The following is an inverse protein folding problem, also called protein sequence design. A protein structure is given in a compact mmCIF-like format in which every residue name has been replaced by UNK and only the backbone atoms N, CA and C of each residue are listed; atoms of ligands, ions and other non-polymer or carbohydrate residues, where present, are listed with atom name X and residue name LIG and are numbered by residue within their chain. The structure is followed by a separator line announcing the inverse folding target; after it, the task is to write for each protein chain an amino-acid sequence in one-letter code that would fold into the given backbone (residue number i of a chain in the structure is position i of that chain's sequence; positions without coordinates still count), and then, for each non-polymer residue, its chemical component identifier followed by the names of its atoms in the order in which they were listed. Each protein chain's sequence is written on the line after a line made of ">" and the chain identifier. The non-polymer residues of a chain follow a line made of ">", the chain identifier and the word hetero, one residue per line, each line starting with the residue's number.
data_IF_650994882663
#
_entry.id   IF_650994882663
#
_cell.length_a   1.000
_cell.length_b   1.000
_cell.length_c   1.000
_cell.angle_alpha   90.00
_cell.angle_beta   90.00
_cell.angle_gamma   90.00
#
_symmetry.space_group_name_H-M   'P 1'
#
loop_
_entity.id
_entity.type
_entity.pdbx_description
1 polymer ?
#
# COMPACT_ATOMS: atom_id res chain seq x y z
N UNK A 1 37.31 -33.29 29.66
CA UNK A 1 36.74 -32.72 28.14
C UNK A 1 36.15 -31.44 28.18
N UNK A 2 36.12 -29.93 28.16
CA UNK A 2 35.42 -29.60 27.71
C UNK A 2 35.24 -29.06 26.23
N UNK A 3 33.78 -29.05 26.05
CA UNK A 3 33.63 -29.22 24.46
C UNK A 3 32.85 -28.02 24.59
N UNK A 4 33.91 -26.87 23.84
CA UNK A 4 34.10 -25.42 23.37
C UNK A 4 32.59 -25.66 22.37
N UNK A 5 31.50 -25.47 22.45
CA UNK A 5 30.32 -25.20 21.54
C UNK A 5 31.05 -23.63 20.72
N UNK A 6 31.17 -23.68 19.76
CA UNK A 6 31.85 -22.49 18.79
C UNK A 6 30.86 -22.06 18.59
N UNK A 7 30.28 -20.82 18.70
CA UNK A 7 29.09 -19.99 18.05
C UNK A 7 29.39 -19.16 16.71
N UNK A 8 29.34 -20.24 15.79
CA UNK A 8 29.28 -19.30 14.48
C UNK A 8 28.22 -18.37 14.14
N UNK A 9 28.70 -17.31 14.32
CA UNK A 9 27.89 -15.60 13.90
C UNK A 9 28.22 -15.58 12.17
N UNK A 10 27.18 -15.55 11.32
CA UNK A 10 27.53 -15.35 10.00
C UNK A 10 28.30 -14.09 9.79
N UNK A 11 29.16 -13.71 9.18
CA UNK A 11 29.99 -12.91 8.74
C UNK A 11 29.10 -11.71 7.87
N UNK A 12 27.91 -11.68 7.28
CA UNK A 12 27.25 -11.14 6.58
C UNK A 12 25.56 -11.87 6.68
N UNK A 13 24.65 -10.37 6.88
CA UNK A 13 23.54 -10.96 6.51
C UNK A 13 23.00 -10.44 5.09
N UNK A 14 22.57 -11.27 4.29
CA UNK A 14 21.73 -10.85 3.05
C UNK A 14 20.35 -10.80 3.37
N UNK A 15 19.28 -9.96 2.60
CA UNK A 15 18.08 -9.66 2.41
C UNK A 15 17.79 -10.46 1.45
N UNK A 16 17.13 -11.72 1.26
CA UNK A 16 16.84 -11.77 -0.54
C UNK A 16 15.54 -11.73 -0.28
N UNK A 17 15.12 -11.17 -0.92
CA UNK A 17 13.77 -10.60 -1.13
C UNK A 17 12.93 -9.81 -0.31
N UNK A 18 13.65 -8.73 -0.23
CA UNK A 18 12.68 -7.78 0.94
C UNK A 18 11.61 -7.51 0.39
N UNK A 19 10.07 -7.48 0.92
CA UNK A 19 9.13 -6.80 0.83
C UNK A 19 9.15 -5.53 0.89
N UNK A 20 9.31 -4.95 0.06
CA UNK A 20 9.61 -3.14 -0.27
C UNK A 20 7.99 -2.71 0.19
N UNK A 21 7.65 -1.46 0.99
CA UNK A 21 6.35 -1.07 0.71
C UNK A 21 6.65 0.59 1.20
N UNK A 22 6.00 1.34 0.30
CA UNK A 22 6.39 2.62 -0.21
C UNK A 22 5.38 3.33 1.02
N UNK A 23 5.78 4.75 1.64
CA UNK A 23 4.57 4.98 2.07
C UNK A 23 4.96 6.39 1.80
N UNK A 24 4.22 7.37 1.72
CA UNK A 24 3.93 8.91 0.98
C UNK A 24 2.71 9.76 1.88
N UNK A 25 3.49 10.62 2.03
CA UNK A 25 2.01 11.64 2.46
C UNK A 25 2.49 12.90 1.19
N UNK A 26 1.08 12.95 0.86
CA UNK A 26 0.57 13.26 -0.61
C UNK A 26 0.10 14.88 0.48
N UNK A 27 1.00 15.93 0.94
CA UNK A 27 0.91 17.10 1.41
C UNK A 27 -0.08 17.72 0.52
N UNK A 28 -1.31 18.54 1.01
CA UNK A 28 -1.76 19.63 0.53
C UNK A 28 -2.69 18.90 -0.56
N UNK A 29 -3.51 18.19 0.22
CA UNK A 29 -5.22 17.43 -1.04
C UNK A 29 -5.31 18.79 -1.98
N UNK A 30 -5.66 18.70 -3.11
CA UNK A 30 -5.41 19.78 -3.75
C UNK A 30 -6.35 20.43 -3.96
N UNK A 31 -7.10 21.63 -3.00
CA UNK A 31 -8.34 22.14 -2.80
C UNK A 31 -9.32 22.19 -4.01
N UNK A 32 -8.40 22.27 -5.35
CA UNK A 32 -9.56 22.63 -6.56
C UNK A 32 -10.13 21.55 -6.60
N UNK A 33 -9.86 20.00 -6.27
CA UNK A 33 -10.41 18.71 -6.32
C UNK A 33 -11.00 18.13 -5.05
N UNK A 34 -11.08 18.65 -3.97
CA UNK A 34 -11.47 18.42 -2.59
C UNK A 34 -12.97 18.36 -2.90
N UNK A 35 -13.84 19.36 -3.40
CA UNK A 35 -15.30 19.39 -3.43
C UNK A 35 -15.33 18.16 -4.76
N UNK A 36 -14.66 17.64 -5.47
CA UNK A 36 -15.39 16.53 -6.26
C UNK A 36 -14.93 15.15 -5.65
N UNK A 37 -13.98 15.22 -4.87
CA UNK A 37 -13.83 13.83 -3.91
C UNK A 37 -14.63 13.62 -3.21
N UNK A 38 -15.36 14.74 -2.57
CA UNK A 38 -16.62 15.01 -1.66
C UNK A 38 -18.22 14.15 -2.26
N UNK A 39 -18.11 15.21 -3.94
CA UNK A 39 -19.28 14.59 -4.36
C UNK A 39 -19.09 13.09 -4.82
N UNK A 40 -17.63 12.11 -4.71
CA UNK A 40 -17.61 11.37 -4.90
C UNK A 40 -18.35 10.06 -3.88
N UNK A 41 -18.43 10.84 -2.58
CA UNK A 41 -19.03 10.55 -1.06
C UNK A 41 -20.13 10.50 -1.31
N UNK A 42 -21.14 10.51 -2.08
CA UNK A 42 -22.31 10.68 -2.31
C UNK A 42 -22.91 10.23 -3.45
N UNK A 43 -22.31 9.69 -4.88
CA UNK A 43 -23.05 8.81 -5.64
C UNK A 43 -22.30 7.91 -6.08
N UNK A 44 -22.72 6.66 -6.12
CA UNK A 44 -22.52 5.23 -6.87
C UNK A 44 -21.06 5.47 -7.44
N UNK A 45 -20.40 4.58 -6.84
CA UNK A 45 -19.06 4.08 -7.16
C UNK A 45 -18.46 4.37 -8.62
N UNK A 46 -17.69 5.41 -9.00
CA UNK A 46 -17.20 4.81 -10.58
C UNK A 46 -16.20 4.57 -11.05
N UNK A 47 -15.93 3.44 -11.42
CA UNK A 47 -14.85 2.75 -11.71
C UNK A 47 -13.86 3.83 -12.77
N UNK A 48 -12.35 4.05 -12.02
CA UNK A 48 -11.12 4.67 -12.68
C UNK A 48 -11.35 6.25 -11.65
N UNK A 49 -11.93 6.50 -10.91
CA UNK A 49 -11.99 7.62 -9.86
C UNK A 49 -11.15 8.92 -10.30
N UNK A 50 -9.35 8.02 -10.19
CA UNK A 50 -8.40 9.01 -10.24
C UNK A 50 -8.40 9.04 -11.96
N UNK A 51 -9.43 8.72 -12.68
CA UNK A 51 -9.71 9.59 -13.96
C UNK A 51 -10.35 10.97 -13.27
N UNK A 52 -11.07 11.54 -13.32
CA UNK A 52 -12.09 12.62 -12.17
C UNK A 52 -10.93 13.47 -11.08
N UNK A 53 -10.08 12.83 -11.15
CA UNK A 53 -9.28 13.69 -10.06
C UNK A 53 -7.33 14.00 -10.67
N UNK A 54 -7.49 14.45 -11.75
CA UNK A 54 -5.99 14.53 -12.36
C UNK A 54 -5.11 14.92 -11.42
N UNK A 55 -5.11 16.05 -11.13
CA UNK A 55 -4.05 16.35 -10.10
C UNK A 55 -3.41 15.27 -8.69
N UNK A 56 -5.09 14.38 -8.57
CA UNK A 56 -3.97 13.61 -7.60
C UNK A 56 -3.80 12.73 -8.02
N UNK A 57 -4.54 11.95 -9.66
CA UNK A 57 -3.74 10.94 -9.91
C UNK A 57 -2.09 11.16 -10.37
N UNK A 58 -2.20 12.74 -10.80
CA UNK A 58 -0.28 13.06 -11.00
C UNK A 58 0.59 12.91 -9.63
N UNK A 59 0.21 13.20 -8.47
CA UNK A 59 0.69 13.17 -7.51
C UNK A 59 0.78 11.71 -7.08
N UNK A 60 -0.30 10.87 -7.46
CA UNK A 60 0.08 9.20 -7.39
C UNK A 60 1.11 8.98 -7.60
N UNK A 61 1.52 8.76 -9.38
CA UNK A 61 2.50 8.57 -10.34
C UNK A 61 3.43 8.97 -10.11
N UNK A 62 3.52 10.11 -9.48
CA UNK A 62 5.18 10.63 -8.93
C UNK A 62 5.23 9.76 -7.39
N UNK A 63 4.59 9.25 -7.18
CA UNK A 63 4.74 8.85 -5.71
C UNK A 63 4.79 7.09 -6.56
N UNK A 64 4.70 6.45 -7.35
CA UNK A 64 5.11 5.59 -7.66
C UNK A 64 6.40 5.42 -9.20
N UNK A 65 6.58 6.11 -9.40
CA UNK A 65 7.96 6.97 -10.17
C UNK A 65 8.71 6.55 -8.98
N UNK A 66 8.51 6.81 -7.93
CA UNK A 66 9.85 6.73 -6.75
C UNK A 66 9.97 5.82 -6.24
N UNK A 67 8.44 5.04 -6.00
CA UNK A 67 8.25 3.42 -5.46
C UNK A 67 9.59 2.41 -6.67
N UNK A 68 9.03 2.57 -7.76
CA UNK A 68 9.86 1.94 -8.77
C UNK A 68 10.96 2.00 -8.85
N UNK A 69 11.36 3.14 -8.93
CA UNK A 69 12.91 3.36 -8.81
C UNK A 69 14.03 2.79 -7.69
N UNK A 70 13.19 2.82 -6.69
CA UNK A 70 13.71 2.27 -4.80
C UNK A 70 13.48 0.71 -5.57
N UNK A 71 12.79 0.09 -5.89
CA UNK A 71 12.09 -1.24 -6.07
C UNK A 71 13.33 -1.96 -7.07
N UNK A 72 13.64 -1.10 -8.11
CA UNK A 72 14.57 -1.22 -9.04
C UNK A 72 14.00 -1.99 -10.60
N UNK A 73 12.23 -1.34 -10.63
CA UNK A 73 12.05 -2.10 -11.86
C UNK A 73 10.81 -1.21 -12.76
N UNK A 74 10.92 -1.18 -14.37
CA UNK A 74 10.07 -0.63 -14.70
C UNK A 74 9.25 0.22 -14.13
N UNK A 75 9.68 1.65 -14.64
CA UNK A 75 8.37 2.64 -14.62
C UNK A 75 6.48 2.17 -15.00
N UNK A 76 5.91 2.05 -13.86
CA UNK A 76 4.77 1.99 -13.28
C UNK A 76 3.63 3.28 -13.46
N UNK A 77 2.84 3.00 -14.06
CA UNK A 77 1.34 4.59 -13.60
C UNK A 77 -0.36 3.44 -13.15
N UNK A 78 -0.42 4.46 -12.53
CA UNK A 78 -1.50 3.67 -12.47
C UNK A 78 -2.70 3.52 -13.28
N UNK A 79 -3.40 2.21 -13.31
CA UNK A 79 -4.17 1.37 -14.24
C UNK A 79 -5.31 1.05 -14.44
N UNK A 80 -6.06 1.00 -12.83
CA UNK A 80 -7.53 1.13 -12.69
C UNK A 80 -7.31 1.82 -11.40
N UNK A 81 -8.55 2.39 -10.61
CA UNK A 81 -8.79 3.05 -8.88
C UNK A 81 -10.03 3.38 -8.73
N UNK A 82 -10.25 2.59 -7.98
CA UNK A 82 -11.71 2.59 -6.76
C UNK A 82 -12.06 2.90 -5.44
N UNK A 83 -12.97 3.24 -5.60
CA UNK A 83 -13.51 4.73 -3.92
C UNK A 83 -14.19 3.45 -3.11
N UNK A 84 -13.83 3.40 -2.17
CA UNK A 84 -14.01 2.40 -1.42
C UNK A 84 -14.46 3.24 0.13
N UNK A 85 -15.74 3.30 1.03
CA UNK A 85 -16.13 4.16 2.27
C UNK A 85 -15.79 2.85 3.22
N UNK A 86 -15.34 3.38 4.38
CA UNK A 86 -15.13 2.25 5.25
C UNK A 86 -16.04 2.66 6.52
N UNK A 87 -17.09 2.62 6.48
CA UNK A 87 -18.58 3.05 7.71
C UNK A 87 -17.70 2.43 9.28
N UNK A 88 -18.51 3.23 10.11
CA UNK A 88 -18.13 3.20 11.61
C UNK A 88 -18.94 1.94 12.08
N UNK A 89 -17.66 0.95 12.31
CA UNK A 89 -17.45 -0.30 12.42
C UNK A 89 -17.45 -1.39 12.06
N UNK A 90 -16.95 -0.86 10.07
CA UNK A 90 -16.98 -2.00 9.41
C UNK A 90 -15.36 -1.75 9.30
N UNK A 91 -15.06 -3.35 8.72
CA UNK A 91 -13.63 -3.14 8.05
C UNK A 91 -13.95 -3.38 6.50
N UNK A 92 -12.77 -3.85 6.13
CA UNK A 92 -12.65 -4.38 4.51
C UNK A 92 -11.59 -5.82 4.68
N UNK A 93 -12.49 -6.85 4.07
CA UNK A 93 -11.97 -8.50 4.19
C UNK A 93 -10.41 -8.29 3.58
N UNK A 94 -10.30 -9.56 3.93
CA UNK A 94 -9.05 -9.38 3.17
C UNK A 94 -9.01 -9.69 1.86
N UNK A 95 -8.01 -9.20 0.60
CA UNK A 95 -8.07 -9.25 -0.79
C UNK A 95 -6.59 -8.75 -1.33
N UNK A 96 -6.27 -9.91 -2.23
CA UNK A 96 -5.20 -9.48 -3.44
C UNK A 96 -5.50 -8.93 -4.46
N UNK A 97 -4.66 -8.76 -5.37
CA UNK A 97 -4.58 -8.01 -6.91
C UNK A 97 -3.63 -9.10 -7.62
N UNK A 98 -4.44 -9.82 -8.52
CA UNK A 98 -3.91 -11.04 -8.94
C UNK A 98 -3.38 -10.30 -10.70
N UNK A 99 -3.53 -8.91 -11.27
CA UNK A 99 -3.46 -8.29 -12.77
C UNK A 99 -2.64 -7.52 -12.41
N UNK A 100 -2.03 -7.28 -11.23
CA UNK A 100 -0.75 -6.49 -11.01
C UNK A 100 0.01 -6.60 -10.27
N UNK A 101 1.26 -5.77 -10.59
CA UNK A 101 2.82 -5.42 -10.07
C UNK A 101 2.66 -5.37 -8.72
N UNK A 102 1.97 -3.98 -8.52
CA UNK A 102 2.19 -3.27 -7.64
C UNK A 102 0.31 -2.54 -7.36
N UNK A 103 -0.10 -2.62 -5.99
CA UNK A 103 -1.44 -1.67 -6.03
C UNK A 103 -0.91 -0.48 -4.55
N UNK A 104 -1.47 0.26 -4.89
CA UNK A 104 -1.71 1.50 -3.66
C UNK A 104 -3.00 1.77 -3.32
N UNK A 105 -3.09 2.44 -1.93
CA UNK A 105 -4.13 2.83 -1.06
C UNK A 105 -4.05 4.04 -0.62
N UNK A 106 -4.71 5.03 -1.47
CA UNK A 106 -4.44 6.40 -0.81
C UNK A 106 -5.88 6.75 -0.31
N UNK A 107 -5.59 7.76 1.21
CA UNK A 107 -6.51 7.92 2.15
C UNK A 107 -6.78 9.47 2.21
N UNK A 108 -7.74 10.21 1.28
CA UNK A 108 -8.17 11.01 1.07
C UNK A 108 -8.76 11.75 2.65
N UNK A 109 -9.36 11.13 2.98
CA UNK A 109 -10.13 11.45 4.48
C UNK A 109 -10.11 10.53 5.68
N UNK A 110 -9.00 10.57 6.43
CA UNK A 110 -9.15 9.91 7.63
C UNK A 110 -9.06 9.82 8.82
N UNK A 111 -9.15 9.31 9.76
CA UNK A 111 -9.42 9.64 11.37
C UNK A 111 -8.19 8.90 11.63
N UNK A 112 -7.41 9.74 12.47
CA UNK A 112 -6.45 9.40 13.38
C UNK A 112 -6.61 8.42 14.03
N UNK A 113 -5.85 7.11 14.30
CA UNK A 113 -5.99 5.54 14.67
C UNK A 113 -7.86 5.00 14.63
N UNK A 114 -8.31 5.26 13.96
CA UNK A 114 -9.63 4.75 13.51
C UNK A 114 -9.14 3.40 13.19
N UNK A 115 -8.40 2.97 12.16
CA UNK A 115 -8.39 1.90 11.10
C UNK A 115 -6.69 1.88 10.89
N UNK A 116 -6.86 0.60 10.72
CA UNK A 116 -5.41 0.41 10.61
C UNK A 116 -5.29 -0.80 9.08
N UNK A 117 -4.36 -0.48 8.35
CA UNK A 117 -4.11 -1.06 7.22
C UNK A 117 -3.42 -2.49 7.39
N UNK A 118 -3.84 -3.74 7.29
CA UNK A 118 -2.92 -4.88 7.60
C UNK A 118 -2.63 -5.33 6.12
N UNK A 119 -1.33 -5.74 5.91
CA UNK A 119 -0.35 -6.37 5.00
C UNK A 119 -0.38 -8.07 5.80
N UNK A 120 -0.17 -8.59 4.99
CA UNK A 120 -0.03 -10.36 5.47
C UNK A 120 0.94 -11.02 4.19
N UNK A 121 1.43 -11.50 4.75
CA UNK A 121 2.02 -12.77 3.36
C UNK A 121 1.41 -13.73 2.73
N UNK A 122 1.12 -14.07 1.66
CA UNK A 122 0.20 -14.62 1.26
C UNK A 122 0.55 -16.16 1.64
N UNK A 123 2.37 -16.33 2.01
CA UNK A 123 2.53 -17.99 2.26
C UNK A 123 2.69 -17.81 3.68
N UNK A 124 2.35 -18.71 4.43
CA UNK A 124 2.28 -18.81 5.69
C UNK A 124 4.18 -19.14 5.96
N UNK A 125 4.80 -18.92 6.14
CA UNK A 125 6.05 -18.70 6.78
C UNK A 125 6.45 -20.01 7.70
N UNK A 126 7.06 -21.45 6.99
CA UNK A 126 6.53 -22.69 7.63
C UNK A 126 7.79 -22.57 8.59
N UNK A 127 8.43 -21.61 9.03
CA UNK A 127 9.47 -21.16 10.15
C UNK A 127 8.47 -20.61 11.49
N UNK A 128 7.59 -21.04 11.69
CA UNK A 128 7.21 -20.63 12.91
C UNK A 128 7.99 -20.29 13.92
N UNK A 129 7.69 -18.73 14.63
CA UNK A 129 8.54 -18.21 15.71
C UNK A 129 8.19 -18.97 17.08
N UNK A 130 9.95 -19.36 17.71
CA UNK A 130 9.30 -20.04 18.65
C UNK A 130 8.15 -19.32 19.84
N UNK A 131 7.55 -19.92 20.41
CA UNK A 131 6.84 -19.20 21.38
C UNK A 131 7.31 -18.59 22.37
N UNK A 132 8.25 -18.14 23.08
CA UNK A 132 9.19 -17.92 23.74
C UNK A 132 9.68 -16.35 23.49
N UNK A 133 9.65 -16.41 22.12
CA UNK A 133 10.66 -15.38 20.85
C UNK A 133 9.68 -14.16 20.41
N UNK A 134 10.42 -12.93 20.94
CA UNK A 134 9.40 -11.54 19.82
C UNK A 134 9.91 -12.15 18.73
N UNK A 135 8.40 -11.72 17.72
CA UNK A 135 8.27 -12.00 16.22
C UNK A 135 9.35 -11.24 15.96
N UNK A 136 10.29 -11.08 14.80
CA UNK A 136 10.94 -9.98 14.07
C UNK A 136 10.32 -10.02 12.76
N UNK A 137 11.11 -8.82 11.80
CA UNK A 137 10.42 -8.27 10.26
C UNK A 137 10.45 -9.51 9.67
N UNK A 138 11.28 -10.63 10.01
CA UNK A 138 11.56 -12.04 9.18
C UNK A 138 10.30 -12.60 9.51
N UNK A 139 10.17 -12.24 10.54
CA UNK A 139 8.61 -14.20 11.00
C UNK A 139 7.57 -13.45 11.13
N UNK A 140 7.62 -11.79 11.20
CA UNK A 140 5.99 -11.46 11.08
C UNK A 140 4.90 -11.87 10.64
N UNK A 141 4.49 -12.59 10.41
CA UNK A 141 3.15 -12.81 9.64
C UNK A 141 2.17 -11.88 9.09
N UNK A 142 1.78 -10.78 9.62
CA UNK A 142 1.33 -9.12 8.82
C UNK A 142 2.25 -7.68 9.44
N UNK A 143 2.01 -7.01 9.07
CA UNK A 143 2.16 -5.79 9.11
C UNK A 143 1.35 -4.64 9.45
N UNK A 144 1.00 -3.97 10.61
CA UNK A 144 0.63 -3.02 10.49
C UNK A 144 0.77 -1.28 10.16
N UNK A 145 0.27 -0.49 9.54
CA UNK A 145 0.24 0.54 9.14
C UNK A 145 -1.02 1.64 9.58
N UNK A 146 -0.12 2.69 10.05
CA UNK A 146 -1.27 4.00 11.04
C UNK A 146 -1.35 4.61 9.76
N UNK A 147 -2.78 5.03 9.69
CA UNK A 147 -3.44 5.99 8.68
C UNK A 147 -3.86 6.99 8.51
N UNK A 148 -3.16 7.68 7.91
CA UNK A 148 -3.54 9.68 8.12
C UNK A 148 -4.20 10.11 6.62
N UNK A 149 -4.75 11.08 7.19
CA UNK A 149 -5.22 11.54 5.81
C UNK A 149 -3.86 12.66 5.24
N UNK A 150 -4.52 12.24 3.65
CA UNK A 150 -3.30 12.39 2.38
C UNK A 150 -2.31 11.20 2.30
N UNK A 151 -2.16 9.85 3.30
CA UNK A 151 -1.38 8.67 3.26
C UNK A 151 -1.42 8.40 1.82
N UNK A 152 -0.56 7.60 1.25
CA UNK A 152 -0.57 6.71 0.10
C UNK A 152 0.49 5.61 0.18
N UNK A 153 0.18 4.46 0.37
CA UNK A 153 0.92 3.24 0.82
C UNK A 153 0.84 2.63 -0.62
N UNK A 154 2.01 2.29 -1.29
CA UNK A 154 1.95 1.47 -2.49
C UNK A 154 2.81 0.21 -2.03
N UNK A 155 1.94 -0.86 -2.57
CA UNK A 155 2.81 -2.70 -2.10
C UNK A 155 2.73 -3.52 -3.28
N UNK A 156 3.77 -4.52 -3.50
CA UNK A 156 3.65 -5.80 -4.16
C UNK A 156 2.07 -6.62 -4.36
N UNK A 157 1.76 -6.43 -4.94
CA UNK A 157 0.19 -6.79 -5.30
C UNK A 157 -0.30 -8.32 -4.95
N UNK A 158 0.67 -9.15 -4.39
CA UNK A 158 0.47 -10.39 -3.72
C UNK A 158 0.64 -10.53 -2.26
N UNK A 159 0.68 -9.06 -2.07
CA UNK A 159 0.40 -9.16 -0.42
C UNK A 159 -0.81 -8.99 -0.31
N UNK A 160 -1.75 -9.76 0.72
CA UNK A 160 -2.94 -9.83 1.25
C UNK A 160 -3.10 -8.81 1.89
N UNK A 161 -4.01 -7.59 1.71
CA UNK A 161 -4.22 -6.56 2.67
C UNK A 161 -5.83 -6.84 3.46
N UNK A 162 -5.76 -6.37 4.78
CA UNK A 162 -7.29 -6.00 5.11
C UNK A 162 -7.41 -4.51 6.03
N UNK A 163 -8.43 -4.14 6.58
CA UNK A 163 -8.38 -3.17 7.23
C UNK A 163 -9.15 -3.49 8.34
N UNK A 164 -8.39 -3.46 9.36
CA UNK A 164 -9.43 -3.26 10.75
C UNK A 164 -10.62 -2.21 10.81
N UNK A 165 -11.65 -2.71 11.63
CA UNK A 165 -12.83 -2.15 11.92
C UNK A 165 -12.78 -0.64 12.18
N UNK A 166 -13.42 0.44 11.58
CA UNK A 166 -13.34 1.91 11.62
C UNK A 166 -14.05 1.99 13.38
N UNK A 167 -13.19 2.49 14.11
CA UNK A 167 -13.17 2.67 15.39
C UNK A 167 -13.95 4.12 15.84
N UNK A 168 -14.21 4.92 14.68
CA UNK A 168 -14.43 6.19 14.66
C UNK A 168 -16.20 6.33 14.15
N UNK A 169 -16.91 7.03 14.53
CA UNK A 169 -18.41 7.37 14.13
C UNK A 169 -18.57 7.81 12.92
N UNK A 170 -18.04 8.38 11.80
CA UNK A 170 -17.40 9.21 10.85
C UNK A 170 -16.96 8.18 9.85
N UNK A 171 -17.36 8.11 8.72
CA UNK A 171 -16.59 7.05 7.70
C UNK A 171 -15.07 7.67 7.07
N UNK A 172 -14.37 6.53 6.96
CA UNK A 172 -13.26 6.66 6.53
C UNK A 172 -13.19 6.37 4.96
N UNK A 173 -12.48 7.07 4.03
CA UNK A 173 -12.51 7.24 3.03
C UNK A 173 -11.31 6.55 1.99
N UNK A 174 -11.31 5.79 0.65
CA UNK A 174 -9.61 5.41 0.58
C UNK A 174 -10.13 4.79 -0.68
N UNK A 175 -9.00 5.44 -1.90
CA UNK A 175 -8.71 5.15 -3.07
C UNK A 175 -8.23 4.10 -3.12
N UNK A 176 -8.62 2.76 -3.86
CA UNK A 176 -7.70 1.54 -4.14
C UNK A 176 -7.12 1.72 -5.83
N UNK A 177 -5.74 1.57 -6.03
CA UNK A 177 -5.28 2.08 -7.08
C UNK A 177 -4.37 0.58 -7.73
N UNK A 178 -4.79 -0.29 -9.26
CA UNK A 178 -3.43 -1.06 -9.27
C UNK A 178 -2.55 0.17 -10.28
N UNK A 179 -1.16 -0.74 -10.30
CA UNK A 179 -0.76 -0.54 -11.69
C UNK A 179 -0.40 -1.56 -12.97
N UNK A 180 -0.08 -0.31 -14.06
CA UNK A 180 0.45 -1.41 -15.12
C UNK A 180 1.87 -0.63 -15.39
N UNK A 181 3.09 -1.44 -16.14
CA UNK A 181 4.17 -0.77 -17.09
C UNK A 181 3.45 0.30 -17.94
N UNK A 182 4.72 1.17 -17.82
CA UNK A 182 4.43 2.17 -19.07
C UNK A 182 5.69 1.82 -19.90
N UNK A 183 4.96 1.73 -21.21
CA UNK A 183 5.51 1.05 -22.34
C UNK A 183 6.94 2.27 -23.31
N UNK A 184 7.84 2.58 -22.08
CA UNK A 184 8.82 3.60 -22.68
C UNK A 184 9.38 3.83 -24.32
N UNK A 185 8.88 2.36 -25.16
CA UNK A 185 9.35 2.84 -26.75
C UNK A 185 8.40 3.63 -27.20
N UNK A 186 7.24 4.03 -26.41
CA UNK A 186 6.15 4.62 -27.09
C UNK A 186 5.89 6.43 -26.97
N UNK A 187 6.94 6.84 -25.83
CA UNK A 187 7.38 8.37 -25.80
C UNK A 187 8.23 8.80 -27.13
N UNK A 188 7.44 8.58 -27.80
CA UNK A 188 8.56 9.27 -29.45
C UNK A 188 8.79 10.90 -28.78
N UNK A 189 9.51 11.44 -28.17
CA UNK A 189 10.04 12.83 -28.13
C UNK A 189 10.05 13.47 -29.73
N UNK A 190 8.91 14.25 -29.78
CA UNK A 190 8.44 15.16 -30.40
C UNK A 190 9.39 16.37 -30.78
N UNK A 191 10.72 16.75 -30.86
CA UNK A 191 11.46 17.73 -31.23
C UNK A 191 10.37 18.59 -31.61
#
# INVERSE_FOLDING_TARGET
>A
MHHQTATLHPSEYFSVFPTCVGMYDIKGYHPAEEPKTMSLIQNEQPTDVLDTLPLLKKSINDCIKAYTNEYGVDYHEVNESFYEVIESGKGVDSKSYDNSLFVGYYFPIAIKDSIDLILEQPYKNPIAAPADKSVSIYTAPSEKFIIDTGRCIITPAHLVRSITPNKSEKPVNMITFTTKVVDIEKITFND
#
